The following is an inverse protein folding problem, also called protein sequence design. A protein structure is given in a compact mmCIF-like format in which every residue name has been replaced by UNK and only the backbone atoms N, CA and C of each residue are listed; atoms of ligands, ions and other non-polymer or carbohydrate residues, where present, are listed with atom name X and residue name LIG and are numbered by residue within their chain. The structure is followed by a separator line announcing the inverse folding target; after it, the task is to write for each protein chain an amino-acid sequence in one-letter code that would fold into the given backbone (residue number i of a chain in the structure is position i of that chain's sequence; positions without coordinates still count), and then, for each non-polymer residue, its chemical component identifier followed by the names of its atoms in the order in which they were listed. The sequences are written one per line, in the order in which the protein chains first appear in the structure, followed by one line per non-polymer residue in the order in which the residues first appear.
data_IF_343885047954
#
_entry.id   IF_343885047954
#
_cell.length_a   1.000
_cell.length_b   1.000
_cell.length_c   1.000
_cell.angle_alpha   90.00
_cell.angle_beta   90.00
_cell.angle_gamma   90.00
#
_symmetry.space_group_name_H-M   'P 1'
#
loop_
_entity.id
_entity.type
_entity.pdbx_description
1 polymer ?
#
# COMPACT_ATOMS: atom_id res chain seq x y z
N UNK A 1 -4.61 -45.85 12.41
CA UNK A 1 -4.13 -45.60 11.04
C UNK A 1 -4.83 -44.44 10.14
N UNK A 2 -6.18 -43.83 10.67
CA UNK A 2 -7.43 -42.94 10.21
C UNK A 2 -6.52 -41.82 10.88
N UNK A 3 -6.16 -41.87 11.96
CA UNK A 3 -6.20 -40.43 12.53
C UNK A 3 -5.18 -39.69 12.01
N UNK A 4 -3.89 -40.31 11.20
CA UNK A 4 -2.23 -40.18 10.75
C UNK A 4 -2.98 -39.69 9.20
N UNK A 5 -3.77 -39.96 8.80
CA UNK A 5 -4.17 -40.13 7.39
C UNK A 5 -5.32 -38.15 7.49
N UNK A 6 -6.06 -38.14 8.32
CA UNK A 6 -6.55 -36.69 8.65
C UNK A 6 -5.70 -35.79 8.80
N UNK A 7 -4.48 -35.84 9.44
CA UNK A 7 -3.72 -35.14 9.95
C UNK A 7 -2.62 -34.40 8.66
N UNK A 8 -2.63 -35.37 7.82
CA UNK A 8 -1.59 -35.52 6.41
C UNK A 8 -2.79 -34.92 5.22
N UNK A 9 -3.66 -34.93 5.35
CA UNK A 9 -4.80 -33.94 4.41
C UNK A 9 -5.23 -32.62 5.28
N UNK A 10 -5.14 -32.79 6.26
CA UNK A 10 -5.25 -31.00 7.18
C UNK A 10 -3.58 -30.16 6.46
N UNK A 11 -2.47 -31.05 6.50
CA UNK A 11 -1.25 -30.50 5.96
C UNK A 11 -1.43 -30.26 4.75
N UNK A 12 -1.86 -31.01 3.78
CA UNK A 12 -1.95 -30.90 2.72
C UNK A 12 -3.16 -29.67 2.18
N UNK A 13 -3.85 -29.55 2.66
CA UNK A 13 -4.77 -28.57 2.37
C UNK A 13 -4.08 -27.09 3.30
N UNK A 14 -3.52 -27.18 4.37
CA UNK A 14 -3.12 -25.99 4.47
C UNK A 14 -1.76 -25.13 3.91
N UNK A 15 -1.01 -26.04 2.81
CA UNK A 15 -0.16 -25.91 2.20
C UNK A 15 -0.87 -25.27 0.66
N UNK A 16 -1.89 -25.51 0.54
CA UNK A 16 -2.53 -24.94 -1.11
C UNK A 16 -3.48 -23.62 -0.65
N UNK A 17 -2.88 -22.89 0.75
CA UNK A 17 -4.36 -21.74 0.60
C UNK A 17 -3.13 -20.35 0.48
N UNK A 18 -1.54 -20.33 0.16
CA UNK A 18 -1.00 -19.69 0.01
C UNK A 18 -0.29 -19.77 -1.35
N UNK A 19 -0.91 -19.09 -2.41
CA UNK A 19 -0.06 -19.15 -3.22
C UNK A 19 0.13 -18.02 -3.92
N UNK A 20 1.22 -17.46 -2.85
CA UNK A 20 1.63 -15.94 -3.23
C UNK A 20 2.27 -16.30 -4.56
N UNK A 21 1.71 -15.00 -5.49
CA UNK A 21 2.40 -14.82 -6.69
C UNK A 21 4.13 -13.93 -6.49
N UNK A 22 4.97 -15.09 -6.60
CA UNK A 22 6.27 -15.21 -6.70
C UNK A 22 6.93 -14.63 -7.36
N UNK A 23 6.85 -14.94 -8.46
CA UNK A 23 7.05 -14.64 -10.12
C UNK A 23 6.58 -13.25 -10.80
N UNK A 24 6.77 -12.12 -10.65
CA UNK A 24 6.14 -11.03 -11.03
C UNK A 24 6.85 -10.77 -12.38
N UNK A 25 7.66 -11.87 -12.99
CA UNK A 25 8.51 -11.77 -14.72
C UNK A 25 7.25 -11.31 -15.73
N UNK A 26 6.10 -12.07 -15.59
CA UNK A 26 4.93 -11.66 -15.93
C UNK A 26 4.18 -10.44 -16.53
N UNK A 27 4.77 -8.93 -15.52
CA UNK A 27 4.56 -8.23 -15.54
C UNK A 27 5.28 -7.43 -16.68
N UNK A 28 5.09 -6.86 -17.99
CA UNK A 28 6.12 -6.14 -18.72
C UNK A 28 6.70 -4.97 -18.01
N UNK A 29 7.56 -4.60 -17.84
CA UNK A 29 7.88 -3.18 -17.05
C UNK A 29 8.15 -2.29 -18.09
N UNK A 30 7.49 -2.05 -19.35
CA UNK A 30 7.24 -0.50 -20.08
C UNK A 30 6.81 0.14 -18.98
N UNK A 31 5.53 -0.24 -18.13
CA UNK A 31 4.97 0.97 -17.76
C UNK A 31 3.71 0.05 -16.93
N UNK A 32 4.28 0.35 -15.49
CA UNK A 32 3.05 -0.63 -14.38
C UNK A 32 3.67 0.60 -13.51
N UNK A 33 2.21 0.90 -13.19
CA UNK A 33 1.79 1.58 -11.72
C UNK A 33 1.25 1.35 -10.11
N UNK A 34 1.23 1.34 -9.28
CA UNK A 34 0.30 1.32 -8.01
C UNK A 34 -0.89 2.01 -7.82
N UNK A 35 -2.07 0.86 -7.88
CA UNK A 35 -3.33 1.77 -7.38
C UNK A 35 -3.39 1.09 -5.84
N UNK A 36 -2.99 1.95 -4.56
CA UNK A 36 -3.63 1.51 -3.31
C UNK A 36 -4.54 2.50 -2.95
N UNK A 37 -5.53 1.89 -1.70
CA UNK A 37 -6.60 2.17 -1.42
C UNK A 37 -6.75 2.41 0.51
N UNK A 38 -7.28 2.65 0.77
CA UNK A 38 -6.98 2.53 2.58
C UNK A 38 -5.98 3.15 3.17
N UNK A 39 -5.19 3.39 2.77
CA UNK A 39 -3.28 3.86 3.50
C UNK A 39 -3.34 3.79 4.38
N UNK A 40 -4.65 4.59 5.25
CA UNK A 40 -4.80 5.13 6.52
C UNK A 40 -4.11 4.11 7.52
N UNK A 41 -4.16 4.82 8.80
CA UNK A 41 -3.19 4.27 10.25
C UNK A 41 -3.72 3.15 10.49
N UNK A 42 -3.23 1.75 10.10
CA UNK A 42 -3.88 0.35 10.61
C UNK A 42 -2.12 -0.27 10.94
N UNK A 43 -2.49 -1.23 11.59
CA UNK A 43 -1.28 -2.39 11.87
C UNK A 43 -0.92 -3.08 10.72
N UNK A 44 -1.38 -3.13 9.70
CA UNK A 44 -0.72 -3.95 8.65
C UNK A 44 -0.06 -3.22 7.50
N UNK A 45 0.08 -1.47 7.98
CA UNK A 45 -0.30 -0.52 6.94
C UNK A 45 1.48 -0.78 6.71
N UNK A 46 2.56 -0.92 7.73
CA UNK A 46 4.05 -1.19 7.88
C UNK A 46 4.27 -2.17 6.73
N UNK A 47 4.15 -3.28 7.52
CA UNK A 47 4.20 -4.43 6.44
C UNK A 47 3.79 -4.94 4.90
N UNK A 48 2.76 -4.21 4.50
CA UNK A 48 1.91 -3.72 3.22
C UNK A 48 3.31 -2.72 2.26
N UNK A 49 3.30 -1.64 3.43
CA UNK A 49 4.23 -1.04 2.41
C UNK A 49 5.72 -1.65 2.40
N UNK A 50 6.26 -2.22 3.01
CA UNK A 50 7.31 -3.12 3.07
C UNK A 50 7.42 -4.19 1.76
N UNK A 51 6.26 -4.89 1.56
CA UNK A 51 6.40 -5.69 0.20
C UNK A 51 5.84 -4.91 -0.26
N UNK A 52 5.15 -4.01 -1.06
CA UNK A 52 5.10 -3.21 -1.68
C UNK A 52 6.38 -2.25 -2.43
N UNK A 53 7.39 -2.11 -1.74
CA UNK A 53 8.55 -1.74 -2.04
C UNK A 53 9.52 -2.75 -2.71
N UNK A 54 9.71 -3.89 -1.79
CA UNK A 54 10.25 -4.99 -2.32
C UNK A 54 9.24 -5.58 -3.59
N UNK A 55 8.68 -5.58 -4.36
CA UNK A 55 7.64 -6.38 -5.40
C UNK A 55 8.07 -5.09 -6.66
N UNK A 56 8.16 -3.61 -6.20
CA UNK A 56 8.91 -2.33 -6.85
C UNK A 56 9.96 -2.69 -7.57
N UNK A 57 11.12 -3.09 -6.40
CA UNK A 57 12.41 -3.87 -7.46
C UNK A 57 12.56 -4.57 -8.80
N UNK A 58 11.03 -5.65 -8.80
CA UNK A 58 11.13 -6.07 -10.07
C UNK A 58 10.71 -5.60 -10.88
N UNK A 59 9.10 -4.88 -10.64
CA UNK A 59 8.55 -4.54 -11.65
C UNK A 59 8.48 -3.50 -11.94
N UNK A 60 9.13 -2.40 -10.80
CA UNK A 60 9.41 -0.89 -11.63
C UNK A 60 8.18 0.01 -11.40
N UNK A 61 7.49 0.86 -10.90
CA UNK A 61 6.42 1.32 -10.84
C UNK A 61 6.51 2.60 -11.21
N UNK A 62 6.20 3.63 -12.30
CA UNK A 62 5.92 4.68 -12.52
C UNK A 62 5.57 5.91 -11.37
N UNK A 63 4.89 4.94 -11.10
CA UNK A 63 3.70 5.97 -9.77
C UNK A 63 2.99 4.94 -8.66
N UNK A 64 2.04 5.83 -8.11
CA UNK A 64 1.33 5.50 -7.23
C UNK A 64 -0.11 6.36 -7.66
N UNK A 65 -1.03 5.41 -7.49
CA UNK A 65 -2.35 6.37 -7.37
C UNK A 65 -3.08 5.79 -6.09
N UNK A 66 -3.00 6.97 -5.11
CA UNK A 66 -3.11 6.74 -3.79
C UNK A 66 -5.07 7.29 -3.84
N UNK A 67 -5.93 5.75 -3.74
CA UNK A 67 -7.49 6.39 -4.63
C UNK A 67 -8.39 6.85 -3.04
N UNK A 68 -7.71 7.15 -1.96
CA UNK A 68 -8.46 7.67 -0.96
C UNK A 68 -8.30 7.48 0.20
N UNK A 69 -8.68 7.81 1.24
CA UNK A 69 -8.43 7.34 2.72
C UNK A 69 -7.15 7.14 3.02
N UNK A 70 -6.34 8.10 2.82
CA UNK A 70 -4.92 7.94 3.01
C UNK A 70 -4.16 8.24 4.47
N UNK A 71 -5.36 8.82 5.00
CA UNK A 71 -5.68 9.30 6.84
C UNK A 71 -6.87 8.88 7.43
N UNK A 72 -6.63 8.05 8.08
CA UNK A 72 -7.55 7.70 9.19
C UNK A 72 -7.45 8.32 10.70
N UNK A 73 -8.55 9.01 11.25
CA UNK A 73 -10.25 9.01 10.96
C UNK A 73 -10.38 10.55 10.45
N UNK A 74 -9.64 11.38 10.16
CA UNK A 74 -9.48 12.66 10.04
C UNK A 74 -8.59 13.27 9.00
N UNK A 75 -9.28 13.46 8.34
CA UNK A 75 -8.18 14.21 6.69
C UNK A 75 -6.74 15.08 7.55
N UNK A 76 -6.31 15.42 6.91
CA UNK A 76 -5.32 16.48 6.94
C UNK A 76 -5.96 17.69 7.38
N UNK A 77 -5.24 18.91 8.12
CA UNK A 77 -5.52 19.75 7.98
C UNK A 77 -4.61 21.44 7.58
N UNK A 78 -3.50 20.65 6.79
CA UNK A 78 -2.89 21.57 5.86
C UNK A 78 -1.95 20.73 5.15
N UNK A 79 -1.13 21.25 4.64
CA UNK A 79 0.18 20.76 3.64
C UNK A 79 1.42 20.38 4.68
N UNK A 80 1.47 21.06 5.80
CA UNK A 80 2.05 20.84 6.92
C UNK A 80 1.98 19.69 7.85
N UNK A 81 0.91 19.26 8.13
CA UNK A 81 0.18 18.38 8.72
C UNK A 81 0.94 17.43 9.22
N UNK A 82 1.38 17.26 10.74
CA UNK A 82 2.23 16.24 10.72
C UNK A 82 1.92 14.40 10.40
N UNK A 83 0.48 14.45 10.55
CA UNK A 83 -0.05 12.99 9.76
C UNK A 83 0.60 12.58 8.33
N UNK A 84 1.00 13.53 7.15
CA UNK A 84 1.87 13.10 6.51
C UNK A 84 3.16 12.28 6.43
N UNK A 85 3.82 12.76 7.26
CA UNK A 85 4.85 12.45 8.00
C UNK A 85 4.80 11.14 8.69
N UNK A 86 3.59 11.07 9.26
CA UNK A 86 3.60 9.65 10.33
C UNK A 86 2.84 8.81 9.83
N UNK A 87 1.82 8.79 8.94
CA UNK A 87 1.23 8.30 8.22
C UNK A 87 1.22 7.44 7.16
N UNK A 88 2.28 8.42 6.53
CA UNK A 88 2.66 8.57 4.46
C UNK A 88 4.11 8.30 4.40
N UNK A 89 4.79 8.94 4.96
CA UNK A 89 6.55 9.49 4.21
C UNK A 89 7.30 8.12 5.21
N UNK A 90 7.29 8.11 6.55
CA UNK A 90 8.16 7.49 7.25
C UNK A 90 7.37 5.96 7.21
N UNK A 91 6.32 5.62 6.57
CA UNK A 91 5.54 4.19 6.23
C UNK A 91 6.01 3.62 5.19
N UNK A 92 6.19 4.48 3.77
CA UNK A 92 6.01 4.17 2.86
C UNK A 92 7.63 4.50 2.26
N UNK A 93 8.41 3.90 2.92
CA UNK A 93 10.07 5.05 2.82
C UNK A 93 10.97 3.79 2.06
N UNK A 94 10.72 3.03 1.68
CA UNK A 94 11.22 2.27 0.71
C UNK A 94 12.05 3.24 -0.56
N UNK A 95 13.28 2.74 -0.91
CA UNK A 95 13.28 3.24 -2.35
C UNK A 95 13.10 3.42 -3.38
N UNK A 96 12.44 2.15 -3.75
CA UNK A 96 11.51 2.07 -4.66
C UNK A 96 10.39 2.61 -4.39
N UNK A 97 9.97 3.07 -3.41
CA UNK A 97 8.48 3.60 -3.35
C UNK A 97 8.60 5.22 -3.53
N UNK A 98 9.82 6.14 -3.79
CA UNK A 98 10.28 7.43 -3.76
C UNK A 98 10.18 7.60 -5.49
N UNK A 99 9.36 7.28 -5.72
CA UNK A 99 8.21 7.78 -7.03
C UNK A 99 6.85 9.02 -6.73
N UNK A 100 6.62 9.25 -7.91
CA UNK A 100 5.24 10.05 -7.80
C UNK A 100 4.08 9.46 -7.10
N UNK A 101 3.42 10.07 -6.14
CA UNK A 101 2.48 9.65 -5.57
C UNK A 101 1.35 10.72 -5.91
N UNK A 102 -0.14 9.81 -6.41
CA UNK A 102 -1.38 11.27 -6.63
C UNK A 102 -2.71 10.79 -5.55
N UNK A 103 -2.36 11.41 -4.94
CA UNK A 103 -3.53 11.27 -3.07
C UNK A 103 -4.65 11.77 -4.35
N UNK A 104 -6.05 10.70 -3.92
CA UNK A 104 -7.41 11.38 -4.63
C UNK A 104 -8.11 11.35 -3.16
N UNK A 105 -9.25 12.16 -3.36
CA UNK A 105 -9.99 12.29 -2.03
C UNK A 105 -11.19 10.78 -1.35
N UNK A 106 -11.14 10.54 -0.52
CA UNK A 106 -11.41 9.25 0.44
C UNK A 106 -12.48 10.23 0.97
N UNK A 107 -13.49 9.37 1.72
CA UNK A 107 -14.39 9.94 3.01
C UNK A 107 -14.12 10.32 4.32
N UNK A 108 -12.62 10.02 4.29
CA UNK A 108 -12.12 10.31 5.40
C UNK A 108 -10.82 11.91 5.00
N UNK A 109 -10.71 12.26 3.93
CA UNK A 109 -10.31 13.49 3.39
C UNK A 109 -11.04 14.40 3.77
N UNK A 110 -12.41 14.04 3.32
CA UNK A 110 -13.76 15.17 3.60
C UNK A 110 -13.64 15.49 4.79
N UNK A 111 -13.55 15.05 6.06
CA UNK A 111 -13.53 15.39 7.47
C UNK A 111 -12.23 16.44 8.44
N UNK A 112 -11.41 16.39 6.92
CA UNK A 112 -10.28 17.47 6.88
C UNK A 112 -10.18 18.56 5.84
N UNK A 113 -9.35 19.33 5.66
CA UNK A 113 -9.04 20.45 4.64
C UNK A 113 -8.35 19.44 3.42
N UNK A 114 -9.82 19.15 2.57
CA UNK A 114 -9.58 18.62 1.09
C UNK A 114 -8.31 19.05 -0.10
N UNK A 115 -8.33 20.52 0.18
CA UNK A 115 -7.84 21.15 -0.52
C UNK A 115 -6.26 21.41 0.04
N UNK A 116 -5.64 21.33 0.95
CA UNK A 116 -4.41 21.15 1.44
C UNK A 116 -4.21 18.73 1.13
N UNK A 117 -4.64 18.71 0.59
CA UNK A 117 -4.52 17.10 -0.11
C UNK A 117 -4.27 17.95 -1.83
N UNK A 118 -4.98 18.58 -2.40
CA UNK A 118 -4.87 18.38 -3.82
C UNK A 118 -3.68 19.24 -3.99
N UNK A 119 -3.35 20.77 -2.75
CA UNK A 119 -2.11 21.19 -2.87
C UNK A 119 -1.02 20.45 -2.70
N UNK A 120 -1.11 19.39 -1.62
CA UNK A 120 0.53 18.49 -1.83
C UNK A 120 0.90 17.42 -2.12
N UNK A 121 -0.20 17.25 -4.02
CA UNK A 121 0.29 16.34 -5.07
C UNK A 121 1.24 17.39 -5.74
N UNK A 122 1.72 18.62 -5.51
CA UNK A 122 2.67 19.72 -6.04
C UNK A 122 4.13 19.57 -5.36
N UNK A 123 4.12 18.88 -4.09
CA UNK A 123 4.87 19.09 -3.16
C UNK A 123 6.59 17.52 -3.56
N UNK A 124 6.09 17.14 -4.35
CA UNK A 124 7.10 15.89 -4.54
C UNK A 124 8.33 16.78 -5.22
#
# INVERSE_FOLDING_TARGET
MKKIFLLLFIALLGNAAIAQITDYSIFDKKFNFYVANDLGRNYDQKPIAELMGQMAEEVGPEFVLATGDVHHFEGVRSVNDPLWMTNYELIYSHPELMIDWFPLLGNHEYRGNTQAVLDSSNIS
#
